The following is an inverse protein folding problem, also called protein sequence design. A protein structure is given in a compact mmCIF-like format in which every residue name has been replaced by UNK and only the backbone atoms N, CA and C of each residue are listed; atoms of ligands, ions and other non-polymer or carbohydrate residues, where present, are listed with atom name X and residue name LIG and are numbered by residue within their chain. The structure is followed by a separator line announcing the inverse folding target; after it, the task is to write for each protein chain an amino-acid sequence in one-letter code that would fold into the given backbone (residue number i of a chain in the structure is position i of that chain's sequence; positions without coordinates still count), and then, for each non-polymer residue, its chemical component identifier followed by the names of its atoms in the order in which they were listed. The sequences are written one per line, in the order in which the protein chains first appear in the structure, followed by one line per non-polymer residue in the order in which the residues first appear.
data_IF_266751550166
#
_entry.id   IF_266751550166
#
_cell.length_a   1.000
_cell.length_b   1.000
_cell.length_c   1.000
_cell.angle_alpha   90.00
_cell.angle_beta   90.00
_cell.angle_gamma   90.00
#
_symmetry.space_group_name_H-M   'P 1'
#
loop_
_entity.id
_entity.type
_entity.pdbx_description
1 polymer ?
#
# COMPACT_ATOMS: atom_id res chain seq x y z
N UNK A 1 -41.78 28.09 10.35
CA UNK A 1 -41.96 27.82 8.59
C UNK A 1 -40.44 27.67 8.05
N UNK A 2 -39.63 26.79 7.32
CA UNK A 2 -38.90 26.78 6.69
C UNK A 2 -38.04 27.57 5.83
N UNK A 3 -36.93 28.23 6.20
CA UNK A 3 -36.11 27.40 5.20
C UNK A 3 -34.41 28.66 5.58
N UNK A 4 -33.82 27.68 6.44
CA UNK A 4 -31.76 28.42 6.59
C UNK A 4 -31.22 27.83 6.13
N UNK A 5 -30.40 28.46 5.50
CA UNK A 5 -29.00 28.10 4.86
C UNK A 5 -28.97 27.09 3.30
N UNK A 6 -29.03 27.97 2.10
CA UNK A 6 -28.19 27.56 1.36
C UNK A 6 -26.78 28.70 1.21
N UNK A 7 -26.02 27.94 1.67
CA UNK A 7 -24.70 28.50 1.96
C UNK A 7 -23.81 27.78 0.78
N UNK A 8 -23.14 28.93 0.03
CA UNK A 8 -21.79 28.26 -0.70
C UNK A 8 -21.45 26.75 -0.86
N UNK A 9 -20.95 26.76 -2.48
CA UNK A 9 -20.61 26.23 -3.28
C UNK A 9 -19.43 25.61 -3.43
N UNK A 10 -19.46 24.80 -4.77
CA UNK A 10 -18.53 24.15 -5.37
C UNK A 10 -18.28 22.23 -4.77
N UNK A 11 -18.81 21.53 -5.34
CA UNK A 11 -18.29 20.88 -6.41
C UNK A 11 -19.08 20.22 -7.18
N UNK A 12 -19.47 20.51 -8.51
CA UNK A 12 -19.82 19.74 -10.24
C UNK A 12 -18.26 19.26 -10.37
N UNK A 13 -17.65 18.09 -9.72
CA UNK A 13 -16.78 16.82 -10.48
C UNK A 13 -17.00 16.11 -10.35
N UNK A 14 -16.94 14.89 -10.97
CA UNK A 14 -16.92 13.60 -10.90
C UNK A 14 -17.90 12.34 -11.05
N UNK A 15 -19.04 12.91 -11.97
CA UNK A 15 -19.83 11.80 -12.59
C UNK A 15 -18.72 10.94 -13.57
N UNK A 16 -17.49 10.50 -13.43
CA UNK A 16 -16.71 9.09 -14.02
C UNK A 16 -17.80 7.97 -14.29
N UNK A 17 -18.26 7.53 -15.33
CA UNK A 17 -19.01 6.62 -16.08
C UNK A 17 -18.10 5.80 -15.45
N UNK A 18 -16.93 5.08 -14.53
CA UNK A 18 -16.16 4.28 -14.24
C UNK A 18 -16.97 3.52 -13.00
N UNK A 19 -15.85 2.53 -12.56
CA UNK A 19 -16.02 1.86 -11.19
C UNK A 19 -15.83 2.72 -10.02
N UNK A 20 -16.75 2.64 -8.87
CA UNK A 20 -16.30 3.48 -7.26
C UNK A 20 -14.76 3.57 -7.43
N UNK A 21 -14.05 4.35 -6.84
CA UNK A 21 -12.57 4.03 -6.49
C UNK A 21 -12.87 3.73 -4.68
N UNK A 22 -11.92 2.24 -4.74
CA UNK A 22 -11.66 1.62 -3.01
C UNK A 22 -10.80 2.80 -2.24
N UNK A 23 -11.48 3.40 -1.90
CA UNK A 23 -10.97 4.33 -0.64
C UNK A 23 -9.85 3.87 0.88
N UNK A 24 -10.33 2.49 0.96
CA UNK A 24 -9.67 1.94 1.87
C UNK A 24 -9.27 0.55 1.37
N UNK A 25 -7.90 0.44 1.21
CA UNK A 25 -7.38 -0.94 0.94
C UNK A 25 -6.68 -1.20 1.69
N UNK A 26 -6.73 -2.07 2.86
CA UNK A 26 -5.68 -2.51 4.04
C UNK A 26 -5.05 -3.86 2.93
N UNK A 27 -3.50 -3.37 3.07
CA UNK A 27 -2.42 -4.48 2.07
C UNK A 27 -2.65 -6.01 3.04
N UNK A 28 -3.20 -7.25 2.19
CA UNK A 28 -2.89 -8.18 2.76
C UNK A 28 -1.63 -9.01 2.76
N UNK A 29 -0.46 -8.56 2.20
CA UNK A 29 0.55 -9.11 2.35
C UNK A 29 1.24 -8.05 2.31
N UNK A 30 2.56 -8.10 3.17
CA UNK A 30 3.65 -6.76 3.63
C UNK A 30 4.60 -7.55 3.91
N UNK A 31 5.04 -9.12 3.66
CA UNK A 31 6.34 -10.14 3.71
C UNK A 31 6.97 -9.94 2.51
N UNK A 32 8.21 -10.46 2.30
CA UNK A 32 9.40 -10.81 1.35
C UNK A 32 8.63 -11.97 0.22
N UNK A 33 8.82 -11.89 -0.70
CA UNK A 33 8.45 -13.32 -1.60
C UNK A 33 9.43 -13.59 -2.44
N UNK A 34 9.98 -14.75 -2.37
CA UNK A 34 11.01 -15.36 -2.70
C UNK A 34 10.80 -16.18 -2.65
N UNK A 35 11.08 -17.06 -4.07
CA UNK A 35 10.85 -18.42 -4.63
C UNK A 35 9.27 -18.91 -4.25
N UNK A 36 8.83 -18.42 -4.66
CA UNK A 36 6.69 -18.58 -4.37
C UNK A 36 6.36 -18.57 -3.08
N UNK A 37 7.10 -18.61 -2.33
CA UNK A 37 7.06 -18.37 -0.66
C UNK A 37 7.32 -17.28 0.01
N UNK A 38 6.09 -17.03 1.00
CA UNK A 38 6.42 -15.64 1.52
C UNK A 38 7.19 -16.18 3.04
N UNK A 39 8.53 -15.09 3.11
CA UNK A 39 9.60 -14.77 4.06
C UNK A 39 9.44 -13.94 4.97
N UNK A 40 9.67 -14.24 6.02
CA UNK A 40 10.11 -12.69 6.75
C UNK A 40 11.41 -12.28 6.88
N UNK A 41 11.92 -11.00 7.39
CA UNK A 41 12.67 -10.03 6.65
C UNK A 41 13.77 -11.01 8.14
N UNK A 42 14.86 -11.43 7.24
CA UNK A 42 16.25 -11.68 7.95
C UNK A 42 16.55 -10.80 9.28
N UNK A 43 16.35 -9.36 9.30
CA UNK A 43 16.53 -8.11 10.09
C UNK A 43 15.30 -7.81 11.01
N UNK A 44 13.90 -8.90 10.80
CA UNK A 44 12.76 -8.23 11.89
C UNK A 44 12.86 -6.59 11.74
N UNK A 45 12.87 -6.23 10.68
CA UNK A 45 12.89 -4.52 10.42
C UNK A 45 11.72 -4.07 9.37
N UNK A 46 10.70 -3.13 10.08
CA UNK A 46 9.53 -3.08 8.84
C UNK A 46 9.75 -1.18 8.40
N UNK A 47 9.61 -1.15 7.62
CA UNK A 47 9.60 0.14 6.53
C UNK A 47 7.96 0.44 6.73
N UNK A 48 7.86 1.42 7.10
CA UNK A 48 6.20 2.02 6.70
C UNK A 48 5.94 2.91 5.18
N UNK A 49 4.99 2.23 4.70
CA UNK A 49 4.62 2.96 3.61
C UNK A 49 3.97 4.21 3.64
N UNK A 50 3.94 5.77 3.31
CA UNK A 50 3.26 6.56 3.47
C UNK A 50 1.96 6.94 2.73
N UNK A 51 0.97 7.28 2.11
CA UNK A 51 0.14 7.74 1.49
C UNK A 51 0.75 9.52 1.52
N UNK A 52 1.10 9.60 -0.11
CA UNK A 52 1.68 11.34 0.22
C UNK A 52 1.05 12.26 -0.10
N UNK A 53 -0.46 12.15 -0.43
CA UNK A 53 -1.48 13.15 0.19
C UNK A 53 -2.01 13.23 1.17
N UNK A 54 -1.95 12.25 2.55
CA UNK A 54 -2.28 12.92 3.43
C UNK A 54 -0.91 11.89 4.59
N UNK A 55 -0.32 11.57 4.31
CA UNK A 55 1.06 11.09 5.49
C UNK A 55 0.38 10.15 6.08
N UNK A 56 -0.86 8.95 6.11
CA UNK A 56 -1.48 8.27 6.88
C UNK A 56 -0.07 6.90 5.98
N UNK A 57 -0.11 6.21 7.35
CA UNK A 57 0.36 4.83 7.12
C UNK A 57 -0.34 3.64 6.56
N UNK A 58 0.15 3.19 5.13
CA UNK A 58 -0.76 2.24 4.20
C UNK A 58 -0.57 0.85 4.87
N UNK A 59 0.97 0.60 4.80
CA UNK A 59 1.47 -0.89 5.16
C UNK A 59 2.80 -0.71 6.39
N UNK A 60 3.37 -1.48 6.73
CA UNK A 60 4.54 -1.84 7.64
C UNK A 60 4.77 -2.64 6.70
N UNK A 61 6.14 -2.72 5.96
CA UNK A 61 6.23 -3.97 4.92
C UNK A 61 7.53 -4.15 5.70
N UNK A 62 7.92 -5.28 5.66
CA UNK A 62 9.43 -6.14 6.09
C UNK A 62 10.64 -5.40 5.18
N UNK A 63 11.42 -4.99 5.76
CA UNK A 63 12.96 -4.42 5.49
C UNK A 63 13.98 -5.26 4.86
N UNK A 64 14.17 -5.81 3.48
CA UNK A 64 15.01 -6.52 3.10
C UNK A 64 16.68 -5.85 3.34
N UNK A 65 16.90 -7.14 4.03
CA UNK A 65 18.44 -7.02 4.21
C UNK A 65 19.47 -7.40 3.38
N UNK A 66 20.49 -7.46 2.56
CA UNK A 66 21.62 -8.34 1.94
C UNK A 66 21.80 -9.34 2.11
N UNK A 67 20.97 -9.69 3.16
CA UNK A 67 21.01 -11.47 2.77
C UNK A 67 19.26 -12.16 2.08
N UNK A 68 18.73 -11.18 2.36
CA UNK A 68 17.47 -11.95 1.49
C UNK A 68 17.61 -11.50 0.06
N UNK A 69 18.62 -10.36 0.05
CA UNK A 69 19.02 -10.38 -1.61
C UNK A 69 19.45 -11.75 -2.26
N UNK A 70 20.80 -12.05 -1.41
CA UNK A 70 21.61 -13.23 -2.07
C UNK A 70 21.02 -14.64 -1.73
N UNK A 71 19.67 -14.50 -1.07
CA UNK A 71 18.69 -15.16 -0.97
C UNK A 71 18.20 -15.64 -2.35
N UNK A 72 17.42 -14.35 -3.01
CA UNK A 72 16.52 -14.50 -3.86
C UNK A 72 17.78 -14.70 -4.81
N UNK A 73 18.78 -14.11 -5.12
CA UNK A 73 19.85 -14.34 -6.56
C UNK A 73 20.32 -15.74 -6.37
N UNK A 74 20.11 -16.58 -5.27
CA UNK A 74 20.63 -17.83 -4.90
C UNK A 74 19.71 -18.94 -6.01
N UNK A 75 18.22 -18.47 -5.42
CA UNK A 75 17.59 -19.27 -6.25
C UNK A 75 17.22 -19.32 -7.12
N UNK A 76 17.39 -17.90 -8.15
CA UNK A 76 16.95 -17.85 -8.86
C UNK A 76 17.76 -18.19 -10.11
N UNK A 77 19.41 -18.50 -9.63
CA UNK A 77 20.50 -19.51 -10.46
C UNK A 77 20.44 -20.93 -10.62
N UNK A 78 19.27 -21.27 -10.66
CA UNK A 78 18.84 -22.65 -11.13
C UNK A 78 19.37 -22.73 -12.41
N UNK A 79 20.24 -23.10 -12.90
CA UNK A 79 20.57 -23.83 -14.50
C UNK A 79 21.09 -25.26 -13.54
#
# INVERSE_FOLDING_TARGET
MLRAAVARAVQLISTTSGPQPLRNIEPKFTKLFINNEWHDSSSDSTIGSFNPANGKLIAEVEEADWKDVDKAVQVNHCV
#
